data_IF_602219217772
#
_entry.id   IF_602219217772
#
_cell.length_a   1.000
_cell.length_b   1.000
_cell.length_c   1.000
_cell.angle_alpha   90.00
_cell.angle_beta   90.00
_cell.angle_gamma   90.00
#
_symmetry.space_group_name_H-M   'P 1'
#
loop_
_entity.id
_entity.type
_entity.pdbx_description
1 polymer ?
#
# COMPACT_ATOMS: atom_id res chain seq x y z
N UNK A 1 -28.15 -48.96 33.59
CA UNK A 1 -28.49 -47.56 33.62
C UNK A 1 -27.37 -46.46 33.02
N UNK A 2 -27.71 -45.95 31.65
CA UNK A 2 -26.78 -45.13 31.26
C UNK A 2 -27.65 -44.09 30.71
N UNK A 3 -27.63 -43.00 31.68
CA UNK A 3 -28.17 -42.15 31.25
C UNK A 3 -27.83 -41.05 30.22
N UNK A 4 -28.49 -40.25 28.98
CA UNK A 4 -28.16 -39.80 28.12
C UNK A 4 -27.85 -37.95 28.82
N UNK A 5 -26.90 -37.31 28.32
CA UNK A 5 -26.75 -35.71 28.01
C UNK A 5 -26.63 -35.97 27.23
N UNK A 6 -27.80 -34.88 26.18
CA UNK A 6 -27.37 -34.04 25.31
C UNK A 6 -28.62 -33.86 25.01
N UNK A 7 -28.82 -32.52 25.94
CA UNK A 7 -29.70 -31.00 26.09
C UNK A 7 -28.66 -29.79 26.16
N UNK A 8 -29.25 -29.48 24.70
CA UNK A 8 -28.33 -27.71 25.31
C UNK A 8 -28.01 -27.40 24.00
N UNK A 9 -27.58 -27.82 22.70
CA UNK A 9 -26.94 -27.37 21.29
C UNK A 9 -27.97 -27.04 20.93
N UNK A 10 -28.03 -25.59 20.71
CA UNK A 10 -29.34 -24.77 19.97
C UNK A 10 -29.13 -25.44 18.58
N UNK A 11 -30.51 -26.01 17.75
CA UNK A 11 -30.27 -25.97 16.68
C UNK A 11 -31.34 -25.28 15.69
N UNK A 12 -30.55 -25.18 14.14
CA UNK A 12 -31.18 -24.55 13.69
C UNK A 12 -32.51 -24.99 13.05
N UNK A 13 -33.60 -24.52 12.74
CA UNK A 13 -34.97 -24.59 12.22
C UNK A 13 -34.47 -25.15 10.86
N UNK A 14 -35.06 -26.69 10.31
CA UNK A 14 -34.59 -27.29 8.78
C UNK A 14 -35.03 -26.10 8.07
N UNK A 15 -35.87 -25.18 8.23
CA UNK A 15 -35.99 -23.66 7.51
C UNK A 15 -34.81 -23.08 7.31
N UNK A 16 -34.36 -22.76 7.91
CA UNK A 16 -33.25 -21.87 8.34
C UNK A 16 -32.06 -22.28 8.00
N UNK A 17 -31.65 -23.80 8.36
CA UNK A 17 -30.35 -24.70 7.49
C UNK A 17 -30.77 -24.71 6.14
N UNK A 18 -31.97 -24.82 5.55
CA UNK A 18 -31.95 -24.84 4.33
C UNK A 18 -31.59 -23.44 3.43
N UNK A 19 -32.31 -22.62 4.18
CA UNK A 19 -31.58 -21.20 3.47
C UNK A 19 -30.33 -20.86 3.61
N UNK A 20 -29.83 -20.94 4.47
CA UNK A 20 -28.39 -21.34 4.67
C UNK A 20 -27.31 -21.87 4.12
N UNK A 21 -27.91 -23.80 3.79
CA UNK A 21 -27.33 -24.00 2.51
C UNK A 21 -27.49 -23.53 1.13
N UNK A 22 -28.92 -23.10 0.75
CA UNK A 22 -29.16 -22.43 -0.21
C UNK A 22 -28.05 -21.59 -0.38
N UNK A 23 -27.96 -20.13 0.40
CA UNK A 23 -26.95 -19.11 0.02
C UNK A 23 -25.25 -19.55 0.47
N UNK A 24 -25.18 -20.82 0.62
CA UNK A 24 -23.57 -21.23 0.42
C UNK A 24 -23.05 -22.10 -0.78
N UNK A 25 -24.49 -22.63 -1.61
CA UNK A 25 -24.13 -22.88 -2.92
C UNK A 25 -24.33 -22.67 -3.98
N UNK A 26 -25.00 -20.81 -3.77
CA UNK A 26 -25.38 -20.20 -4.48
C UNK A 26 -23.26 -18.86 -4.49
N UNK A 27 -23.00 -18.65 -3.55
CA UNK A 27 -21.67 -18.16 -3.10
C UNK A 27 -20.61 -18.91 -4.17
N UNK A 28 -20.31 -20.43 -4.06
CA UNK A 28 -19.98 -21.27 -4.52
C UNK A 28 -19.72 -20.78 -6.21
N UNK A 29 -21.31 -20.78 -6.48
CA UNK A 29 -21.31 -21.12 -8.31
C UNK A 29 -20.93 -19.32 -8.64
N UNK A 30 -21.30 -18.19 -8.18
CA UNK A 30 -20.42 -17.34 -8.11
C UNK A 30 -19.27 -17.10 -8.24
N UNK A 31 -18.23 -17.90 -7.65
CA UNK A 31 -16.84 -18.02 -7.48
C UNK A 31 -15.99 -19.14 -8.81
N UNK A 32 -17.45 -19.97 -9.71
CA UNK A 32 -16.39 -20.67 -10.43
C UNK A 32 -16.97 -19.89 -12.14
N UNK A 33 -17.57 -18.88 -12.40
CA UNK A 33 -17.14 -18.18 -13.42
C UNK A 33 -16.55 -17.27 -13.56
N UNK A 34 -15.57 -16.99 -13.10
CA UNK A 34 -14.76 -16.16 -13.21
C UNK A 34 -13.06 -16.31 -13.70
N UNK A 35 -13.23 -17.88 -14.39
CA UNK A 35 -12.38 -18.61 -15.12
C UNK A 35 -11.76 -17.86 -16.42
N UNK A 36 -12.05 -16.80 -16.73
CA UNK A 36 -11.27 -15.65 -17.56
C UNK A 36 -10.03 -15.33 -17.36
N UNK A 37 -9.02 -15.69 -18.11
CA UNK A 37 -7.62 -14.76 -18.29
C UNK A 37 -7.20 -13.24 -17.53
N UNK A 38 -7.57 -13.20 -16.30
CA UNK A 38 -7.57 -11.84 -15.61
C UNK A 38 -6.17 -11.86 -14.26
N UNK A 39 -4.57 -11.59 -14.67
CA UNK A 39 -3.62 -11.93 -14.02
C UNK A 39 -3.97 -10.75 -12.75
N UNK A 40 -4.42 -9.49 -12.98
CA UNK A 40 -5.09 -8.45 -12.40
C UNK A 40 -6.38 -8.03 -11.74
N UNK A 41 -7.41 -9.41 -11.80
CA UNK A 41 -8.17 -9.75 -10.54
C UNK A 41 -7.87 -10.87 -9.75
N UNK A 42 -6.27 -10.53 -9.48
CA UNK A 42 -5.82 -11.32 -8.21
C UNK A 42 -6.62 -10.80 -6.92
N UNK A 43 -7.55 -11.80 -6.53
CA UNK A 43 -8.28 -11.59 -5.25
C UNK A 43 -8.84 -10.18 -5.16
N UNK A 44 -10.33 -10.48 -5.34
CA UNK A 44 -10.67 -8.90 -4.66
C UNK A 44 -10.91 -9.72 -3.53
N UNK A 45 -10.61 -9.22 -2.64
CA UNK A 45 -10.55 -9.19 -1.05
C UNK A 45 -11.54 -8.06 -0.69
N UNK A 46 -12.89 -8.68 -0.39
CA UNK A 46 -13.89 -8.20 0.54
C UNK A 46 -13.26 -7.87 1.98
N UNK A 47 -14.42 -6.66 2.15
CA UNK A 47 -14.50 -6.05 3.86
C UNK A 47 -14.42 -7.91 4.50
N UNK A 48 -13.64 -7.64 5.87
CA UNK A 48 -14.16 -8.37 7.10
C UNK A 48 -13.94 -7.53 7.84
N UNK A 49 -15.22 -7.10 8.49
CA UNK A 49 -15.75 -6.58 9.59
C UNK A 49 -14.84 -6.56 10.84
N UNK A 50 -14.97 -8.01 11.00
CA UNK A 50 -14.50 -8.12 12.50
C UNK A 50 -12.71 -7.95 12.20
N UNK A 51 -12.11 -7.40 11.31
CA UNK A 51 -11.25 -6.68 11.56
C UNK A 51 -10.29 -5.54 11.48
N UNK A 52 -11.95 -4.80 11.06
CA UNK A 52 -12.66 -3.31 11.31
C UNK A 52 -12.35 -3.23 10.18
N UNK A 53 -12.40 -3.45 8.83
CA UNK A 53 -12.34 -3.53 7.62
C UNK A 53 -13.13 -2.80 7.10
N UNK A 54 -13.06 -1.32 6.75
CA UNK A 54 -14.15 -0.63 5.73
C UNK A 54 -13.72 0.34 4.78
N UNK A 55 -14.15 0.03 3.61
CA UNK A 55 -13.31 0.09 2.60
C UNK A 55 -13.88 1.58 2.00
N UNK A 56 -12.49 2.68 1.91
CA UNK A 56 -12.98 4.16 0.94
C UNK A 56 -14.23 3.91 -0.30
N UNK A 57 -14.53 4.97 -0.93
CA UNK A 57 -15.11 4.99 -1.58
C UNK A 57 -14.08 5.14 -2.84
N UNK A 58 -14.49 4.83 -4.41
CA UNK A 58 -13.65 4.68 -5.26
C UNK A 58 -12.54 5.42 -5.76
N UNK A 59 -13.50 7.04 -5.35
CA UNK A 59 -12.88 8.35 -5.75
C UNK A 59 -12.00 8.63 -4.76
N UNK A 60 -12.57 8.39 -3.72
CA UNK A 60 -11.50 8.66 -2.19
C UNK A 60 -10.40 8.09 -2.48
N UNK A 61 -10.36 6.29 -2.42
CA UNK A 61 -9.28 5.62 -3.05
C UNK A 61 -8.40 6.09 -4.02
N UNK A 62 -8.61 6.70 -5.00
CA UNK A 62 -7.91 7.52 -5.78
C UNK A 62 -7.51 8.33 -5.36
N UNK A 63 -8.40 9.62 -4.84
CA UNK A 63 -7.70 10.78 -4.54
C UNK A 63 -6.28 10.28 -3.55
N UNK A 64 -6.42 9.71 -2.74
CA UNK A 64 -5.12 9.52 -1.48
C UNK A 64 -3.93 8.75 -2.67
N UNK A 65 -4.52 7.71 -3.31
CA UNK A 65 -3.53 7.37 -4.24
C UNK A 65 -2.54 8.32 -4.90
N UNK A 66 -3.46 9.18 -5.41
CA UNK A 66 -2.69 10.43 -6.71
C UNK A 66 -1.46 10.67 -5.48
N UNK A 67 -2.53 11.71 -4.37
CA UNK A 67 -1.67 12.54 -3.47
C UNK A 67 -0.35 11.67 -2.89
N UNK A 68 -0.51 10.35 -2.59
CA UNK A 68 0.42 9.37 -2.00
C UNK A 68 1.49 9.61 -3.15
N UNK A 69 0.95 9.25 -4.21
CA UNK A 69 2.42 9.40 -5.70
C UNK A 69 3.06 10.87 -5.76
N UNK A 70 2.18 11.74 -5.80
CA UNK A 70 2.87 12.97 -6.23
C UNK A 70 3.37 13.51 -4.54
N UNK A 71 3.11 12.92 -3.44
CA UNK A 71 4.10 12.77 -2.20
C UNK A 71 5.63 12.12 -2.32
N UNK A 72 5.52 10.98 -2.83
CA UNK A 72 6.44 10.10 -3.57
C UNK A 72 7.50 10.91 -3.89
N UNK A 73 6.85 11.70 -4.94
CA UNK A 73 7.34 12.44 -5.81
C UNK A 73 8.14 11.57 -7.55
N UNK A 74 8.21 12.78 -8.48
CA UNK A 74 9.27 11.70 -9.75
C UNK A 74 10.31 11.36 -9.25
N UNK A 75 10.39 10.69 -8.75
CA UNK A 75 11.44 10.44 -7.90
C UNK A 75 12.46 10.67 -6.14
N UNK A 76 11.47 10.83 -5.56
CA UNK A 76 12.06 11.15 -4.06
C UNK A 76 12.53 12.22 -3.68
N UNK A 77 12.20 12.94 -2.80
CA UNK A 77 12.71 14.50 -2.04
C UNK A 77 13.45 14.04 -1.61
N UNK A 78 14.50 13.16 -1.86
CA UNK A 78 16.38 13.27 -1.55
C UNK A 78 17.19 14.15 -2.81
N UNK A 79 17.72 14.92 -3.03
CA UNK A 79 18.40 15.73 -3.45
C UNK A 79 18.92 14.59 -4.80
N UNK A 80 18.87 14.99 -5.97
CA UNK A 80 18.98 13.98 -7.51
C UNK A 80 20.45 14.08 -6.62
N UNK A 81 21.22 14.48 -6.58
CA UNK A 81 23.18 14.61 -6.25
C UNK A 81 23.30 13.49 -5.33
N UNK A 82 22.44 13.62 -4.57
CA UNK A 82 22.72 11.92 -3.38
C UNK A 82 22.89 10.69 -4.05
N UNK A 83 21.61 10.41 -5.06
CA UNK A 83 21.29 9.31 -5.72
C UNK A 83 22.12 9.08 -6.91
N UNK A 84 22.44 10.33 -7.40
CA UNK A 84 23.41 9.89 -8.64
C UNK A 84 25.18 9.54 -8.38
N UNK A 85 25.48 10.24 -7.08
CA UNK A 85 26.53 9.86 -6.25
C UNK A 85 26.56 8.14 -5.48
N UNK A 86 25.66 7.81 -4.97
CA UNK A 86 24.98 6.11 -5.00
C UNK A 86 25.69 5.54 -6.52
N UNK A 87 24.29 5.95 -7.61
CA UNK A 87 24.38 5.45 -8.56
C UNK A 87 25.83 5.16 -9.09
N UNK A 88 26.71 6.04 -8.87
CA UNK A 88 28.15 6.24 -9.29
C UNK A 88 29.36 5.20 -8.88
N UNK A 89 28.34 5.55 -6.90
CA UNK A 89 29.49 4.20 -6.15
C UNK A 89 29.25 3.20 -7.24
N UNK A 90 28.11 2.14 -6.41
CA UNK A 90 27.69 0.96 -7.61
C UNK A 90 28.57 1.00 -8.72
N UNK A 91 27.94 1.68 -9.56
CA UNK A 91 28.62 1.48 -10.74
C UNK A 91 30.29 1.26 -11.07
N UNK A 92 31.08 1.95 -9.87
CA UNK A 92 32.91 1.70 -9.44
C UNK A 92 32.80 0.92 -8.76
N UNK A 93 32.13 0.32 -7.89
CA UNK A 93 32.01 -1.44 -7.13
C UNK A 93 31.84 -2.28 -7.94
N UNK A 94 31.53 -2.25 -8.82
CA UNK A 94 31.18 -3.00 -10.51
C UNK A 94 31.99 -3.37 -11.31
N UNK A 95 32.64 -2.08 -11.70
CA UNK A 95 33.74 -2.36 -12.22
C UNK A 95 35.18 -2.90 -12.14
N UNK A 96 35.35 -3.19 -10.40
CA UNK A 96 36.20 -3.29 -9.63
C UNK A 96 36.46 -4.97 -9.68
N UNK A 97 34.95 -5.69 -9.92
CA UNK A 97 34.63 -6.93 -9.50
C UNK A 97 34.91 -8.17 -11.30
N UNK A 98 35.14 -6.98 -12.12
CA UNK A 98 35.66 -7.79 -13.38
C UNK A 98 36.66 -8.26 -13.43
N UNK A 99 37.12 -9.67 -13.46
CA UNK A 99 38.73 -10.13 -13.55
C UNK A 99 39.50 -9.17 -14.90
N UNK A 100 40.65 -9.11 -14.45
CA UNK A 100 42.06 -8.70 -14.84
C UNK A 100 41.70 -9.07 -16.41
N UNK A 101 41.41 -10.64 -16.58
CA UNK A 101 41.62 -10.90 -18.01
C UNK A 101 41.19 -9.91 -19.09
N UNK A 102 40.54 -9.14 -19.08
CA UNK A 102 39.90 -8.28 -20.39
C UNK A 102 40.38 -6.88 -20.13
N UNK A 103 41.80 -6.45 -19.33
CA UNK A 103 42.41 -5.25 -19.83
C UNK A 103 43.85 -5.00 -20.85
N UNK A 104 43.62 -6.43 -21.35
CA UNK A 104 44.65 -6.37 -22.69
C UNK A 104 44.07 -6.36 -23.52
N UNK A 105 42.60 -6.49 -23.83
CA UNK A 105 42.18 -6.62 -25.52
C UNK A 105 41.64 -5.56 -26.40
N UNK A 106 42.60 -5.44 -27.26
CA UNK A 106 41.83 -4.05 -27.88
C UNK A 106 40.13 -3.93 -28.49
N UNK A 107 39.71 -2.86 -28.82
CA UNK A 107 38.67 -2.75 -28.69
C UNK A 107 37.69 -2.88 -30.15
N UNK A 108 37.79 -4.03 -30.56
CA UNK A 108 37.72 -4.77 -31.98
C UNK A 108 37.04 -6.03 -31.87
N UNK A 109 36.69 -6.34 -30.95
CA UNK A 109 35.75 -7.36 -30.73
C UNK A 109 34.29 -7.63 -30.16
N UNK A 110 33.40 -7.68 -30.93
CA UNK A 110 32.11 -7.87 -30.62
C UNK A 110 31.80 -8.59 -29.24
N UNK A 111 32.50 -8.96 -28.73
CA UNK A 111 32.24 -9.83 -26.93
C UNK A 111 32.38 -8.47 -26.15
N UNK A 112 33.06 -7.48 -25.97
CA UNK A 112 33.29 -6.50 -25.09
C UNK A 112 32.15 -5.55 -25.38
N UNK A 113 31.49 -5.30 -26.22
CA UNK A 113 30.01 -5.05 -26.16
C UNK A 113 29.11 -4.87 -25.94
N UNK A 114 29.17 -6.75 -25.93
CA UNK A 114 27.75 -7.69 -25.61
C UNK A 114 27.67 -7.56 -23.81
N UNK A 115 29.14 -7.69 -23.26
CA UNK A 115 29.36 -7.99 -21.58
C UNK A 115 28.58 -6.60 -21.22
N UNK A 116 28.87 -5.14 -21.52
CA UNK A 116 28.45 -4.41 -21.53
C UNK A 116 26.70 -3.86 -21.44
N UNK A 117 26.23 -5.06 -22.48
CA UNK A 117 25.16 -4.96 -23.30
C UNK A 117 23.42 -5.75 -21.46
N UNK A 118 24.39 -6.57 -20.96
CA UNK A 118 23.60 -7.30 -19.91
C UNK A 118 23.85 -7.09 -18.34
N UNK A 119 24.44 -5.93 -18.19
CA UNK A 119 24.30 -5.12 -16.68
C UNK A 119 22.66 -5.02 -16.67
N UNK A 120 21.87 -5.25 -15.44
CA UNK A 120 20.70 -5.15 -15.40
C UNK A 120 20.49 -3.76 -15.53
N UNK A 121 19.89 -3.36 -17.07
CA UNK A 121 19.37 -1.59 -16.36
C UNK A 121 18.12 -1.74 -15.41
N UNK A 122 17.67 -2.31 -15.04
CA UNK A 122 16.97 -2.26 -13.86
C UNK A 122 17.22 -1.54 -12.53
N UNK A 123 18.78 -1.75 -12.27
CA UNK A 123 19.39 -1.18 -11.03
C UNK A 123 18.96 0.43 -11.23
N UNK A 124 19.42 1.09 -12.10
CA UNK A 124 18.93 2.99 -12.03
C UNK A 124 17.76 2.83 -11.62
N UNK A 125 16.47 2.46 -12.22
CA UNK A 125 15.29 2.35 -12.62
C UNK A 125 14.40 2.26 -11.12
N UNK A 126 15.14 1.15 -10.22
CA UNK A 126 14.90 1.37 -9.06
C UNK A 126 15.19 2.30 -8.05
N UNK A 127 16.14 3.38 -8.53
CA UNK A 127 16.00 4.49 -7.98
C UNK A 127 15.15 5.98 -8.55
N UNK A 128 14.54 5.67 -9.23
CA UNK A 128 13.56 6.71 -9.99
C UNK A 128 12.36 6.68 -9.17
N UNK A 129 11.52 5.24 -8.87
CA UNK A 129 10.46 5.26 -8.35
C UNK A 129 10.66 5.36 -7.40
N UNK A 130 9.02 6.19 -6.04
CA UNK A 130 8.94 6.48 -5.03
C UNK A 130 8.56 4.64 -4.20
N UNK A 131 8.79 5.06 -3.02
CA UNK A 131 8.65 4.20 -1.87
C UNK A 131 7.57 4.28 -1.56
N UNK A 132 6.33 3.51 -1.27
CA UNK A 132 5.02 3.90 -0.80
C UNK A 132 4.66 2.86 0.40
N UNK A 133 4.43 3.12 1.50
CA UNK A 133 3.91 2.07 2.50
C UNK A 133 2.82 2.72 2.93
N UNK A 134 1.70 1.41 2.53
CA UNK A 134 0.41 1.41 2.81
C UNK A 134 0.11 0.54 4.27
N UNK A 135 -0.09 1.37 5.53
CA UNK A 135 -0.27 0.57 6.67
C UNK A 135 -1.59 0.16 6.73
N UNK A 136 -1.87 -0.88 7.09
CA UNK A 136 -3.85 -1.01 7.29
C UNK A 136 -4.39 0.16 6.17
N UNK A 137 -4.23 0.15 5.23
CA UNK A 137 -4.56 0.97 4.13
C UNK A 137 -5.36 0.29 2.86
N UNK A 138 -5.75 -1.03 2.63
CA UNK A 138 -5.74 -1.72 1.45
C UNK A 138 -6.71 -1.35 0.53
N UNK A 139 -7.36 -0.21 0.45
CA UNK A 139 -8.32 0.23 -0.32
C UNK A 139 -7.16 1.44 -1.04
N UNK A 140 -6.11 1.98 -0.79
CA UNK A 140 -5.31 2.84 -1.22
C UNK A 140 -4.45 1.70 -1.91
N UNK A 141 -3.69 1.12 -1.15
CA UNK A 141 -2.91 -0.06 -1.94
C UNK A 141 -3.43 -0.74 -3.59
N UNK A 142 -4.91 -1.30 -3.48
CA UNK A 142 -5.35 -1.27 -4.40
C UNK A 142 -6.03 -0.75 -5.81
N UNK A 143 -5.50 0.69 -5.18
CA UNK A 143 -5.65 1.59 -6.21
C UNK A 143 -4.18 2.24 -6.84
N UNK A 144 -3.40 2.09 -5.88
CA UNK A 144 -1.85 2.39 -6.39
C UNK A 144 -1.54 1.45 -7.25
N UNK A 145 -1.77 -0.35 -7.27
CA UNK A 145 -1.65 -1.20 -8.16
C UNK A 145 -2.27 -0.98 -9.10
N UNK A 146 -3.45 -0.44 -9.42
CA UNK A 146 -4.30 -0.55 -10.11
C UNK A 146 -3.28 0.40 -11.45
N UNK A 147 -3.35 1.65 -10.90
CA UNK A 147 -3.03 2.84 -11.69
C UNK A 147 -1.49 3.60 -11.81
N UNK A 148 -0.65 3.21 -10.89
CA UNK A 148 0.37 3.66 -11.22
C UNK A 148 1.87 2.82 -10.74
N UNK A 149 1.67 1.48 -11.03
CA UNK A 149 2.75 0.60 -11.02
C UNK A 149 3.81 0.77 -11.50
N UNK A 150 4.06 1.78 -12.48
CA UNK A 150 5.00 2.22 -13.08
C UNK A 150 6.10 3.18 -12.52
N UNK A 151 5.38 4.26 -11.89
CA UNK A 151 5.67 4.86 -10.78
C UNK A 151 6.13 5.23 -9.58
N UNK A 152 6.03 4.16 -8.50
CA UNK A 152 5.90 3.93 -7.17
C UNK A 152 5.80 2.69 -7.20
N UNK A 153 6.91 2.21 -5.95
CA UNK A 153 6.64 0.78 -5.57
C UNK A 153 6.05 0.96 -4.47
N UNK A 154 5.03 -0.40 -3.89
CA UNK A 154 3.94 0.09 -2.62
C UNK A 154 4.43 -1.61 -2.77
N UNK A 155 4.49 -1.47 -0.86
CA UNK A 155 4.11 -2.54 0.45
C UNK A 155 2.80 -2.39 0.56
N UNK A 156 2.27 -3.33 1.43
CA UNK A 156 0.89 -3.36 2.14
C UNK A 156 1.22 -4.29 3.17
N UNK A 157 1.12 -3.81 4.32
CA UNK A 157 1.65 -3.91 6.15
C UNK A 157 -0.25 -4.34 6.59
N UNK A 158 -0.70 -5.41 6.31
CA UNK A 158 -2.04 -5.68 6.57
C UNK A 158 -1.96 -6.83 7.83
N UNK A 159 -2.51 -7.02 8.48
CA UNK A 159 -3.15 -7.85 9.41
C UNK A 159 -3.73 -9.48 9.08
N UNK A 160 -4.20 -9.31 7.90
CA UNK A 160 -5.75 -10.11 6.99
C UNK A 160 -4.45 -10.80 6.06
N UNK A 161 -4.23 -12.06 6.55
CA UNK A 161 -3.26 -12.85 6.03
C UNK A 161 -3.89 -13.38 4.36
N UNK A 162 -5.13 -13.07 4.54
CA UNK A 162 -5.75 -13.21 2.48
C UNK A 162 -4.99 -12.42 1.93
N UNK A 163 -4.28 -10.99 2.20
CA UNK A 163 -3.40 -10.30 1.53
C UNK A 163 -1.86 -10.50 0.84
N UNK A 164 -1.60 -12.19 1.18
CA UNK A 164 -0.65 -12.95 0.73
C UNK A 164 -1.07 -13.22 -0.55
N UNK A 165 -1.78 -12.90 -1.38
CA UNK A 165 -1.56 -13.14 -2.80
C UNK A 165 -0.95 -12.23 -3.57
N UNK A 166 -0.71 -11.00 -2.63
CA UNK A 166 0.39 -10.10 -3.60
C UNK A 166 1.86 -10.49 -3.41
N UNK A 167 2.27 -11.63 -2.56
CA UNK A 167 3.65 -11.84 -2.80
C UNK A 167 4.57 -11.05 -1.86
N UNK A 168 5.49 -10.45 -2.78
CA UNK A 168 6.64 -9.79 -1.95
C UNK A 168 6.10 -8.12 -1.80
N UNK A 169 4.98 -7.82 -2.53
CA UNK A 169 4.13 -6.52 -1.84
C UNK A 169 3.57 -6.36 -0.82
N UNK A 170 3.27 -7.84 0.09
CA UNK A 170 2.30 -8.00 1.50
C UNK A 170 3.49 -8.28 2.23
N UNK A 171 3.50 -7.75 3.68
CA UNK A 171 4.09 -7.64 4.68
C UNK A 171 2.70 -8.43 5.86
N UNK A 172 2.86 -9.37 6.40
CA UNK A 172 1.97 -9.76 7.86
C UNK A 172 2.66 -8.86 8.65
N UNK A 173 1.49 -7.72 9.13
CA UNK A 173 1.56 -6.51 10.45
C UNK A 173 0.52 -6.98 11.39
N UNK A 174 1.24 -6.41 12.49
CA UNK A 174 0.17 -6.78 13.78
C UNK A 174 0.43 -5.65 14.54
N UNK A 175 -0.39 -4.49 14.83
CA UNK A 175 -0.05 -3.28 15.30
C UNK A 175 0.17 -3.58 17.14
N UNK A 176 0.16 -4.56 17.18
CA UNK A 176 0.02 -4.87 18.80
C UNK A 176 1.58 -5.53 19.60
N UNK A 177 2.22 -5.51 17.84
CA UNK A 177 3.83 -5.86 17.71
C UNK A 177 4.45 -4.76 16.88
N UNK A 178 4.11 -3.55 17.02
CA UNK A 178 4.69 -2.28 16.02
C UNK A 178 5.94 -2.68 15.48
N UNK A 179 7.03 -2.70 16.13
CA UNK A 179 8.79 -3.20 15.18
C UNK A 179 8.72 -4.61 15.21
N UNK A 180 7.79 -5.20 14.73
CA UNK A 180 8.43 -7.02 14.68
C UNK A 180 7.94 -7.20 13.20
N UNK A 181 8.62 -6.33 11.96
CA UNK A 181 8.94 -6.35 11.24
C UNK A 181 10.02 -7.13 10.03
N UNK A 182 10.22 -7.77 9.17
CA UNK A 182 10.67 -8.31 8.70
C UNK A 182 12.24 -8.07 8.29
N UNK A 183 13.50 -8.79 8.35
CA UNK A 183 14.58 -7.94 7.97
C UNK A 183 14.58 -7.17 7.20
N UNK A 184 13.96 -7.22 5.62
CA UNK A 184 13.33 -7.18 4.36
C UNK A 184 13.23 -5.49 4.40
N UNK A 185 12.69 -5.31 5.57
CA UNK A 185 11.91 -3.33 5.37
C UNK A 185 13.07 -3.05 6.11
N UNK A 186 13.70 -2.41 5.03
CA UNK A 186 14.72 -0.95 5.62
C UNK A 186 14.37 0.00 6.50
N UNK A 187 14.69 0.33 7.75
CA UNK A 187 14.11 1.42 8.62
C UNK A 187 14.35 3.03 8.30
N UNK A 188 13.32 4.00 7.64
CA UNK A 188 13.40 5.13 7.09
C UNK A 188 13.82 5.01 5.82
N UNK A 189 13.21 3.52 5.06
CA UNK A 189 13.03 3.49 3.44
C UNK A 189 11.89 4.27 2.65
N UNK A 190 10.69 4.66 3.48
CA UNK A 190 9.78 4.99 2.34
C UNK A 190 9.69 6.26 2.35
N UNK A 191 9.72 6.72 0.90
CA UNK A 191 9.14 8.20 0.73
C UNK A 191 7.95 8.52 1.33
N UNK A 192 6.77 8.10 1.44
CA UNK A 192 5.61 8.33 2.25
C UNK A 192 5.32 7.04 2.76
N UNK A 193 4.62 7.06 4.11
CA UNK A 193 3.58 6.46 4.21
C UNK A 193 1.86 6.51 4.24
N UNK A 194 1.71 5.69 3.96
CA UNK A 194 0.01 5.93 4.14
C UNK A 194 -1.07 4.76 5.20
N UNK A 195 -1.07 5.51 6.19
CA UNK A 195 -1.64 4.76 7.36
C UNK A 195 -3.03 5.06 7.76
N UNK A 196 -4.00 4.04 7.51
CA UNK A 196 -5.33 3.76 8.56
C UNK A 196 -5.46 2.73 9.54
N UNK A 197 -6.17 3.02 10.82
CA UNK A 197 -5.61 2.33 11.92
C UNK A 197 -7.05 1.85 11.82
N UNK A 198 -6.75 0.56 12.43
CA UNK A 198 -8.37 -0.01 12.65
C UNK A 198 -9.50 0.25 13.32
N UNK A 199 -8.77 0.61 14.47
CA UNK A 199 -9.54 1.25 15.49
C UNK A 199 -9.15 2.75 15.67
N UNK A 200 -10.42 3.56 16.22
CA UNK A 200 -10.34 4.55 16.94
C UNK A 200 -10.17 5.16 18.47
N UNK A 201 -8.42 4.41 18.84
CA UNK A 201 -8.26 4.56 19.96
C UNK A 201 -6.87 5.22 20.14
N UNK A 202 -6.53 5.90 21.10
CA UNK A 202 -5.12 6.42 21.40
C UNK A 202 -3.90 5.38 21.63
N UNK A 203 -4.47 3.98 21.92
CA UNK A 203 -3.09 2.78 21.97
C UNK A 203 -3.15 2.77 20.70
N UNK A 204 -4.41 2.44 19.99
CA UNK A 204 -4.13 1.92 18.32
C UNK A 204 -3.13 2.72 17.45
N UNK A 205 -3.14 3.97 17.63
CA UNK A 205 -2.77 5.17 17.10
C UNK A 205 -1.24 5.40 17.84
N UNK A 206 -1.24 5.28 18.83
CA UNK A 206 0.16 5.19 19.41
C UNK A 206 1.13 4.22 18.92
N UNK A 207 0.69 3.22 19.22
CA UNK A 207 1.59 1.95 18.64
C UNK A 207 2.06 1.72 17.02
N UNK A 208 0.55 2.43 16.14
CA UNK A 208 1.07 2.52 14.65
C UNK A 208 1.97 3.53 14.77
N UNK A 209 1.93 4.72 15.46
CA UNK A 209 3.17 5.40 15.35
C UNK A 209 4.23 5.18 15.23
N UNK A 210 4.67 3.93 15.64
CA UNK A 210 6.14 3.47 16.36
C UNK A 210 6.46 3.21 14.88
N UNK A 211 5.60 1.85 13.95
CA UNK A 211 5.56 1.62 13.24
C UNK A 211 5.52 2.53 11.74
N UNK A 212 4.86 3.30 11.91
CA UNK A 212 5.19 4.62 11.27
C UNK A 212 6.15 5.31 11.00
N UNK A 213 6.93 5.56 11.82
CA UNK A 213 8.46 6.18 12.16
C UNK A 213 9.37 5.37 11.74
N UNK A 214 9.28 4.16 11.80
CA UNK A 214 10.21 3.27 11.60
C UNK A 214 9.90 2.95 10.13
N UNK A 215 9.11 3.01 9.12
CA UNK A 215 9.30 3.45 7.96
C UNK A 215 9.34 4.20 7.45
N UNK A 216 8.84 5.29 7.55
CA UNK A 216 8.76 6.59 6.99
C UNK A 216 10.33 7.41 6.47
N UNK A 217 10.40 8.15 5.86
CA UNK A 217 11.40 8.96 6.12
C UNK A 217 10.98 10.45 6.70
N UNK A 218 10.28 10.83 6.13
CA UNK A 218 9.77 12.27 6.17
C UNK A 218 8.19 12.43 6.55
N UNK A 219 7.42 12.04 4.95
CA UNK A 219 6.48 12.21 4.79
C UNK A 219 5.21 10.78 5.32
N UNK A 220 3.79 11.39 5.96
CA UNK A 220 2.84 10.95 6.57
C UNK A 220 1.59 11.16 6.11
N UNK A 221 0.74 10.18 5.37
CA UNK A 221 -0.58 10.22 5.19
C UNK A 221 -1.08 9.68 6.41
N UNK A 222 -2.44 10.03 6.99
CA UNK A 222 -3.21 9.21 8.10
C UNK A 222 -4.08 9.73 7.62
N UNK A 223 -5.16 8.55 7.72
CA UNK A 223 -6.78 8.43 7.55
C UNK A 223 -7.33 8.11 8.65
N UNK A 224 -7.78 8.83 9.40
CA UNK A 224 -8.76 8.16 10.90
C UNK A 224 -10.10 9.14 11.38
N UNK A 225 -10.54 8.50 12.61
CA UNK A 225 -11.85 9.42 12.84
C UNK A 225 -10.86 10.83 13.25
N UNK A 226 -11.86 11.57 13.29
CA UNK A 226 -11.88 13.74 13.11
C UNK A 226 -11.36 13.49 14.77
N UNK A 227 -11.44 12.23 15.83
CA UNK A 227 -11.72 12.01 17.15
C UNK A 227 -10.10 12.23 17.64
N UNK A 228 -9.14 11.89 16.80
CA UNK A 228 -7.87 11.31 16.91
C UNK A 228 -6.98 12.63 16.45
N UNK A 229 -7.83 13.65 16.03
CA UNK A 229 -6.76 14.91 15.43
C UNK A 229 -5.59 15.56 16.54
N UNK A 230 -5.76 15.32 17.67
CA UNK A 230 -5.00 15.93 19.05
C UNK A 230 -3.70 14.91 18.76
N UNK A 231 -4.56 13.58 19.16
CA UNK A 231 -3.63 12.35 19.17
C UNK A 231 -2.75 12.52 18.00
N UNK A 232 -3.18 12.31 16.72
CA UNK A 232 -2.35 12.27 15.38
C UNK A 232 -1.33 13.87 15.32
N UNK A 233 -1.56 15.10 16.20
CA UNK A 233 -0.93 15.91 16.10
C UNK A 233 0.33 15.91 16.80
N UNK A 234 0.26 15.59 18.11
CA UNK A 234 0.63 15.38 19.29
C UNK A 234 2.12 14.40 18.63
N UNK A 235 1.68 12.83 18.13
CA UNK A 235 2.65 11.48 17.88
C UNK A 235 3.20 11.74 16.61
N UNK A 236 3.02 12.29 15.71
CA UNK A 236 3.33 12.58 14.16
C UNK A 236 3.37 13.64 13.54
N UNK A 237 3.05 14.74 14.08
CA UNK A 237 3.50 15.67 13.70
C UNK A 237 2.31 16.53 12.50
N UNK A 238 1.28 15.45 12.08
CA UNK A 238 0.36 15.38 10.76
C UNK A 238 -0.65 16.20 11.29
N UNK A 239 -0.95 17.41 10.22
CA UNK A 239 -2.19 18.06 10.15
C UNK A 239 -3.17 17.94 9.39
N UNK A 240 -4.30 17.97 10.06
CA UNK A 240 -5.61 17.93 9.36
C UNK A 240 -6.07 18.63 7.71
N UNK A 241 -6.17 17.74 6.86
CA UNK A 241 -6.67 18.29 5.60
C UNK A 241 -8.03 19.21 5.41
N UNK A 242 -8.27 19.52 4.14
CA UNK A 242 -9.50 20.11 3.88
C UNK A 242 -10.56 18.67 3.39
N UNK A 243 -9.53 18.00 2.36
CA UNK A 243 -10.45 16.61 2.11
C UNK A 243 -10.95 15.36 3.50
N UNK A 244 -11.95 15.62 2.86
CA UNK A 244 -13.05 14.46 3.47
C UNK A 244 -12.98 13.21 3.13
N UNK A 245 -12.23 12.29 3.33
CA UNK A 245 -12.40 10.91 2.57
C UNK A 245 -13.72 10.17 3.14
N UNK A 246 -14.49 9.77 1.71
CA UNK A 246 -15.93 8.78 2.07
C UNK A 246 -15.55 6.84 1.99
N UNK A 247 -16.54 7.03 2.34
CA UNK A 247 -16.37 5.27 2.48
C UNK A 247 -17.34 4.20 1.65
N UNK A 248 -16.97 3.43 0.99
CA UNK A 248 -18.21 3.21 0.62
C UNK A 248 -19.57 2.42 1.14
N UNK A 249 -19.36 2.43 2.43
CA UNK A 249 -20.73 2.86 3.14
C UNK A 249 -20.74 3.34 4.29
N UNK A 250 -21.96 3.84 4.28
CA UNK A 250 -21.76 4.91 5.38
C UNK A 250 -21.39 4.71 7.25
N UNK A 251 -20.30 5.07 7.65
CA UNK A 251 -19.97 5.04 9.23
C UNK A 251 -20.43 5.55 9.97
N UNK A 252 -20.82 5.20 11.40
CA UNK A 252 -21.34 6.36 12.27
C UNK A 252 -20.23 7.57 12.80
N UNK A 253 -18.81 7.05 12.63
CA UNK A 253 -17.81 8.32 12.70
C UNK A 253 -17.57 9.43 11.47
N UNK A 254 -16.77 10.02 12.02
CA UNK A 254 -16.51 11.60 11.10
C UNK A 254 -14.77 11.03 10.55
N UNK A 255 -14.60 10.93 9.74
CA UNK A 255 -13.19 10.37 8.72
C UNK A 255 -12.22 11.83 8.90
N UNK A 256 -11.04 11.94 8.95
CA UNK A 256 -10.14 13.01 7.99
C UNK A 256 -8.73 12.45 7.94
N UNK A 257 -8.55 13.18 6.67
CA UNK A 257 -7.35 13.09 6.56
C UNK A 257 -6.08 13.79 6.80
N UNK A 258 -4.87 13.41 7.31
CA UNK A 258 -4.04 14.59 8.10
C UNK A 258 -2.64 14.04 7.46
N UNK A 259 -1.78 15.05 7.05
CA UNK A 259 -0.62 15.09 6.47
C UNK A 259 0.20 16.24 7.16
N UNK A 260 1.97 16.05 6.98
CA UNK A 260 2.80 16.44 7.37
C UNK A 260 3.77 17.07 6.39
N UNK A 261 2.92 17.40 4.91
CA UNK A 261 3.07 17.98 3.54
C UNK A 261 2.75 18.62 3.24
N UNK A 262 2.77 19.37 2.20
CA UNK A 262 2.18 20.21 1.33
C UNK A 262 1.61 19.68 -0.10
N UNK A 263 0.43 19.41 0.61
CA UNK A 263 -0.69 18.15 0.04
C UNK A 263 -1.46 18.57 -0.98
N UNK A 264 -1.80 17.58 -2.21
CA UNK A 264 -2.79 18.58 -3.63
C UNK A 264 -4.27 18.37 -2.61
N UNK A 265 -4.15 17.62 -1.75
CA UNK A 265 -5.77 16.96 -1.30
C UNK A 265 -6.44 18.66 -0.14
N UNK A 266 -5.32 20.03 0.28
CA UNK A 266 -6.26 20.85 0.39
C UNK A 266 -6.58 21.95 -0.95
N UNK A 267 -6.14 21.76 -1.94
CA UNK A 267 -6.74 22.32 -2.90
C UNK A 267 -8.05 22.07 -3.66
N UNK A 268 -9.10 23.01 -3.58
CA UNK A 268 -9.99 23.07 -4.14
C UNK A 268 -10.69 22.74 -5.44
N UNK A 269 -11.14 21.77 -5.49
CA UNK A 269 -11.26 21.45 -7.29
C UNK A 269 -12.30 22.08 -8.29
N UNK A 270 -12.26 23.73 -7.97
CA UNK A 270 -12.82 24.47 -8.64
C UNK A 270 -12.33 25.18 -10.19
N UNK A 271 -11.46 24.22 -10.44
CA UNK A 271 -10.91 24.79 -10.99
C UNK A 271 -10.40 23.37 -12.81
N UNK A 272 -10.76 22.57 -12.68
CA UNK A 272 -10.42 21.38 -14.16
C UNK A 272 -11.78 20.97 -14.27
N UNK A 273 -12.89 21.59 -14.95
CA UNK A 273 -13.48 21.25 -15.53
C UNK A 273 -13.78 22.87 -16.55
N UNK A 274 -12.81 23.80 -17.15
CA UNK A 274 -13.04 24.25 -18.75
C UNK A 274 -11.71 23.94 -19.25
N UNK A 275 -11.72 22.95 -20.27
CA UNK A 275 -10.61 22.46 -20.76
C UNK A 275 -10.78 21.27 -22.01
N UNK A 276 -12.34 21.01 -22.41
CA UNK A 276 -12.44 20.17 -23.78
C UNK A 276 -13.50 21.76 -24.55
N UNK A 277 -12.91 22.39 -25.17
CA UNK A 277 -13.05 22.59 -26.50
C UNK A 277 -12.83 22.21 -27.72
N UNK A 278 -13.74 21.18 -27.93
CA UNK A 278 -13.59 20.19 -29.33
C UNK A 278 -13.24 20.85 -30.84
N UNK A 279 -12.53 20.25 -31.86
CA UNK A 279 -12.06 21.05 -33.16
C UNK A 279 -13.83 21.00 -33.69
N UNK A 280 -14.70 21.84 -33.96
CA UNK A 280 -15.12 22.54 -35.17
C UNK A 280 -14.15 22.74 -36.71
#
# INVERSE_FOLDING_TARGET
MSDSEDEGRPQLSSRALAALQEFYAEQQQHHSDLRGDDKYNIGIIEENWQLSQFWYSPETALRLAEDAVAAAGEGGSSSTSLRLFMLALVHLSLTDILPEETKDLAPSSSTAQCFLSTLPVALPIFFMVGLVACVSAPSVYQKLRERHRDNVSVCIFEYDRRFAVYGEDFVYYDYKSPVDLPERIATHSFDIVVADPPYLSEECLRKMSETIKLLTREKIMLCTGAVMEEAAEKLLGVKMCKFIPEHTRALGNEFRCFVNYDSGLDRDLSVQLSGQEGPK
#
